data_IF_434696663012
#
_entry.id   IF_434696663012
#
_cell.length_a   1.000
_cell.length_b   1.000
_cell.length_c   1.000
_cell.angle_alpha   90.00
_cell.angle_beta   90.00
_cell.angle_gamma   90.00
#
_symmetry.space_group_name_H-M   'P 1'
#
loop_
_entity.id
_entity.type
_entity.pdbx_description
1 polymer ?
#
# COMPACT_ATOMS: atom_id res chain seq x y z
N UNK A 1 4.30 16.78 3.78
CA UNK A 1 4.09 15.23 4.48
C UNK A 1 2.79 15.18 4.28
N UNK A 2 2.71 13.55 3.58
CA UNK A 2 1.29 13.00 3.35
C UNK A 2 0.11 12.97 4.66
N UNK A 3 -0.66 13.48 4.86
CA UNK A 3 -1.75 13.21 6.25
C UNK A 3 -2.07 11.92 5.75
N UNK A 4 -2.44 10.99 7.16
CA UNK A 4 -2.98 9.92 7.53
C UNK A 4 -4.60 10.36 8.32
N UNK A 5 -5.59 9.73 7.39
CA UNK A 5 -6.83 9.91 8.10
C UNK A 5 -7.14 8.48 8.31
N UNK A 6 -8.38 8.50 9.64
CA UNK A 6 -8.61 7.56 10.20
C UNK A 6 -9.67 7.49 9.61
N UNK A 7 -10.86 6.43 9.55
CA UNK A 7 -12.27 6.15 9.37
C UNK A 7 -12.92 4.97 10.14
N UNK A 8 -13.56 5.14 11.47
CA UNK A 8 -14.15 4.17 12.18
C UNK A 8 -15.51 4.55 11.69
N UNK A 9 -15.89 2.76 11.74
CA UNK A 9 -17.58 2.19 11.45
C UNK A 9 -17.66 0.75 11.39
N UNK A 10 -18.97 0.51 11.13
CA UNK A 10 -19.38 -0.93 11.13
C UNK A 10 -19.11 -0.94 9.64
N UNK A 11 -18.22 -2.02 9.44
CA UNK A 11 -17.96 -2.72 8.34
C UNK A 11 -19.54 -3.71 7.87
N UNK A 12 -19.90 -3.15 6.64
CA UNK A 12 -20.74 -3.56 5.95
C UNK A 12 -21.00 -4.46 5.30
N UNK A 13 -20.27 -4.74 3.95
CA UNK A 13 -20.21 -5.82 3.46
C UNK A 13 -18.51 -5.68 2.88
N UNK A 14 -17.83 -6.96 2.67
CA UNK A 14 -16.53 -7.29 2.04
C UNK A 14 -16.95 -8.16 1.23
N UNK A 15 -16.55 -7.71 0.18
CA UNK A 15 -16.53 -8.37 -1.27
C UNK A 15 -14.71 -9.56 -1.52
N UNK A 16 -14.63 -10.04 -1.42
CA UNK A 16 -13.09 -10.73 -2.65
C UNK A 16 -13.13 -11.06 -3.60
N UNK A 17 -12.25 -10.54 -4.69
CA UNK A 17 -11.57 -10.29 -5.91
C UNK A 17 -10.41 -11.34 -6.38
N UNK A 18 -10.37 -12.61 -6.70
CA UNK A 18 -9.35 -13.31 -6.94
C UNK A 18 -8.86 -13.03 -8.30
N UNK A 19 -7.55 -13.48 -8.79
CA UNK A 19 -6.74 -13.17 -10.47
C UNK A 19 -7.56 -11.99 -10.41
N UNK A 20 -7.30 -10.67 -9.72
CA UNK A 20 -7.30 -9.18 -10.33
C UNK A 20 -6.16 -9.28 -11.06
N UNK A 21 -6.86 -8.61 -12.84
CA UNK A 21 -6.11 -8.01 -13.95
C UNK A 21 -5.11 -7.03 -13.07
N UNK A 22 -3.14 -7.36 -12.97
CA UNK A 22 -2.22 -6.60 -12.89
C UNK A 22 -2.55 -5.34 -14.10
N UNK A 23 -2.13 -4.10 -13.70
CA UNK A 23 -1.93 -2.95 -14.76
C UNK A 23 -0.21 -3.54 -14.73
N UNK A 24 0.66 -3.70 -15.96
CA UNK A 24 1.58 -4.19 -16.47
C UNK A 24 2.82 -3.39 -14.93
N UNK A 25 2.81 -2.05 -14.52
CA UNK A 25 3.79 -1.50 -13.81
C UNK A 25 3.06 -1.65 -12.25
N UNK A 26 2.05 -2.08 -12.02
CA UNK A 26 1.54 -1.75 -10.72
C UNK A 26 1.46 -3.53 -10.15
N UNK A 27 2.87 -4.61 -9.85
CA UNK A 27 2.10 -5.12 -9.21
C UNK A 27 2.28 -5.33 -7.93
N UNK A 28 1.12 -5.93 -7.33
CA UNK A 28 0.73 -6.54 -6.00
C UNK A 28 1.23 -8.11 -5.89
N UNK A 29 1.61 -8.24 -4.38
CA UNK A 29 2.05 -9.79 -4.28
C UNK A 29 0.96 -10.82 -4.28
N UNK A 30 -0.27 -9.62 -3.17
CA UNK A 30 -1.39 -10.78 -3.12
C UNK A 30 -2.47 -11.47 -4.22
N UNK A 31 -1.87 -10.75 -5.71
CA UNK A 31 -3.25 -11.08 -6.55
C UNK A 31 -4.64 -11.18 -6.18
N UNK A 32 -5.37 -10.58 -4.89
CA UNK A 32 -6.29 -10.45 -4.58
C UNK A 32 -6.43 -9.19 -4.13
N UNK A 33 -8.16 -8.81 -4.57
CA UNK A 33 -8.81 -7.18 -4.52
C UNK A 33 -9.76 -7.58 -3.21
N UNK A 34 -9.96 -6.62 -2.08
CA UNK A 34 -10.65 -6.82 -1.31
C UNK A 34 -11.22 -5.56 -1.40
N UNK A 35 -12.46 -5.30 -1.41
CA UNK A 35 -13.54 -4.23 -1.53
C UNK A 35 -14.42 -4.37 -0.39
N UNK A 36 -14.62 -3.26 0.42
CA UNK A 36 -15.11 -3.05 1.92
C UNK A 36 -15.72 -2.24 1.89
N UNK A 37 -17.09 -1.80 2.61
CA UNK A 37 -18.11 -0.80 2.53
C UNK A 37 -18.05 -0.52 4.20
N UNK A 38 -17.26 0.32 5.13
CA UNK A 38 -17.66 0.80 6.47
C UNK A 38 -19.36 2.13 6.53
N UNK A 39 -19.65 1.87 7.33
CA UNK A 39 -20.97 2.65 7.27
C UNK A 39 -20.13 2.71 8.81
N UNK A 40 -20.73 4.61 8.38
CA UNK A 40 -20.07 5.86 9.53
C UNK A 40 -21.35 5.92 10.16
N UNK A 41 -21.26 6.51 11.18
CA UNK A 41 -22.38 7.25 12.21
C UNK A 41 -23.04 8.19 11.81
N UNK A 42 -22.63 8.66 10.60
CA UNK A 42 -23.74 9.44 10.09
C UNK A 42 -24.51 9.02 8.79
N UNK A 43 -24.58 8.16 8.65
CA UNK A 43 -25.38 6.91 7.88
C UNK A 43 -25.03 7.06 5.88
N UNK A 44 -23.85 7.17 6.15
CA UNK A 44 -22.81 7.46 4.91
C UNK A 44 -22.13 6.08 4.65
N UNK A 45 -22.09 5.10 3.87
CA UNK A 45 -20.93 4.39 3.80
C UNK A 45 -20.07 4.61 2.54
N UNK A 46 -18.77 4.45 3.08
CA UNK A 46 -17.52 4.32 2.06
C UNK A 46 -17.05 3.29 1.80
N UNK A 47 -16.81 3.12 0.24
CA UNK A 47 -16.16 2.10 0.06
C UNK A 47 -14.76 1.73 -0.37
N UNK A 48 -14.37 1.00 0.33
CA UNK A 48 -12.87 0.97 0.55
C UNK A 48 -11.72 -0.35 -0.31
N UNK A 49 -10.95 -0.06 -0.98
CA UNK A 49 -10.57 -1.05 -1.83
C UNK A 49 -8.91 -1.42 -1.18
N UNK A 50 -8.63 -2.51 -1.09
CA UNK A 50 -6.83 -3.01 -1.00
C UNK A 50 -6.80 -4.50 -1.30
N UNK A 51 -5.88 -4.69 -1.63
CA UNK A 51 -5.17 -5.34 -2.48
C UNK A 51 -4.15 -6.22 -1.38
N UNK A 52 -5.03 -7.25 -0.93
CA UNK A 52 -4.40 -8.00 0.59
C UNK A 52 -5.06 -9.51 0.60
N UNK A 53 -4.44 -10.01 0.72
CA UNK A 53 -4.49 -11.59 1.03
C UNK A 53 -5.16 -11.76 2.53
N UNK A 54 -5.14 -11.08 3.71
CA UNK A 54 -5.35 -10.84 4.91
C UNK A 54 -6.30 -9.83 5.18
N UNK A 55 -7.54 -10.55 6.28
CA UNK A 55 -8.59 -9.77 6.43
C UNK A 55 -9.31 -9.84 7.90
N UNK A 56 -8.56 -8.90 8.92
CA UNK A 56 -8.84 -9.03 9.99
C UNK A 56 -10.46 -8.63 10.79
N UNK A 57 -11.02 -9.09 9.67
CA UNK A 57 -12.57 -8.10 10.14
C UNK A 57 -13.70 -9.22 8.92
N UNK A 58 -14.74 -8.64 9.72
CA UNK A 58 -15.99 -9.47 8.85
C UNK A 58 -17.44 -8.59 8.94
N UNK A 59 -18.59 -9.01 8.44
CA UNK A 59 -19.33 -7.74 8.33
C UNK A 59 -20.10 -7.76 9.53
N UNK A 60 -20.37 -6.66 9.62
CA UNK A 60 -21.14 -6.09 11.49
C UNK A 60 -20.12 -5.88 12.28
N UNK A 61 -18.44 -6.14 12.21
CA UNK A 61 -17.81 -5.82 13.12
C UNK A 61 -17.48 -4.40 13.04
N UNK A 62 -17.43 -3.35 14.12
CA UNK A 62 -16.72 -2.29 14.17
C UNK A 62 -15.12 -2.06 14.00
N UNK A 63 -14.93 -1.34 13.22
CA UNK A 63 -13.34 -1.24 12.37
C UNK A 63 -13.18 -0.02 12.11
N UNK A 64 -11.54 0.44 12.79
CA UNK A 64 -10.92 1.84 12.38
C UNK A 64 -10.14 1.57 10.90
N UNK A 65 -10.31 2.20 9.86
CA UNK A 65 -9.32 1.80 8.80
C UNK A 65 -8.60 3.41 8.52
N UNK A 66 -7.16 2.87 8.50
CA UNK A 66 -6.34 3.87 8.26
C UNK A 66 -6.27 4.23 7.18
N UNK A 67 -6.11 5.44 6.38
CA UNK A 67 -6.25 6.16 5.11
C UNK A 67 -4.34 6.73 5.07
N UNK A 68 -4.15 6.45 3.82
CA UNK A 68 -2.78 7.86 3.61
C UNK A 68 -3.42 7.76 2.76
N UNK A 69 -3.36 9.38 2.39
CA UNK A 69 -4.80 9.94 0.80
C UNK A 69 -5.36 8.78 0.49
N UNK A 70 -5.92 8.62 -0.19
CA UNK A 70 -6.84 7.58 -0.77
C UNK A 70 -6.66 6.33 -1.05
N UNK A 71 -5.56 5.77 -0.11
CA UNK A 71 -5.26 4.37 0.11
C UNK A 71 -5.07 3.87 1.61
N UNK A 72 -5.95 2.53 1.88
CA UNK A 72 -6.25 1.76 2.48
C UNK A 72 -4.61 1.14 2.87
N UNK A 73 -3.94 1.30 4.05
CA UNK A 73 -2.87 0.99 4.72
C UNK A 73 -2.84 0.36 6.19
N UNK A 74 -3.69 0.46 6.40
CA UNK A 74 -4.10 -0.27 7.89
C UNK A 74 -5.42 -0.28 8.14
N UNK A 75 -5.62 -1.46 9.17
CA UNK A 75 -6.88 -1.73 9.51
C UNK A 75 -7.02 -2.71 11.08
N UNK A 76 -8.05 -1.81 12.02
CA UNK A 76 -7.81 -2.31 13.07
C UNK A 76 -9.53 -2.64 13.28
N UNK A 77 -9.82 -3.97 13.96
CA UNK A 77 -11.37 -4.05 14.64
C UNK A 77 -11.03 -4.28 15.75
N UNK A 78 -11.87 -3.45 16.45
CA UNK A 78 -12.44 -3.28 17.71
C UNK A 78 -12.93 -4.43 18.23
N UNK A 79 -14.24 -5.10 17.54
CA UNK A 79 -14.94 -5.94 18.17
C UNK A 79 -13.85 -7.69 18.96
N UNK A 80 -12.77 -7.50 17.86
CA UNK A 80 -11.86 -8.64 18.02
C UNK A 80 -10.34 -7.94 18.55
N UNK A 81 -10.41 -7.11 18.44
CA UNK A 81 -8.52 -6.56 18.85
C UNK A 81 -7.79 -6.96 18.11
N UNK A 82 -7.94 -7.40 16.45
CA UNK A 82 -7.13 -7.67 15.76
C UNK A 82 -6.41 -6.78 14.48
N UNK A 83 -5.61 -6.33 14.22
CA UNK A 83 -5.25 -5.09 13.31
C UNK A 83 -4.30 -6.06 12.74
N UNK A 84 -4.55 -5.33 11.60
CA UNK A 84 -3.20 -5.68 9.75
C UNK A 84 -2.52 -4.26 9.13
N UNK A 85 -1.47 -4.75 9.20
CA UNK A 85 -0.91 -3.65 8.74
C UNK A 85 -0.59 -3.95 7.07
N UNK A 86 -1.03 -3.66 6.10
CA UNK A 86 -1.24 -3.67 4.57
C UNK A 86 0.20 -4.10 4.18
N UNK A 87 0.71 -2.65 4.07
CA UNK A 87 2.06 -2.67 4.01
C UNK A 87 3.70 -3.63 4.20
N UNK A 88 3.02 -4.13 5.57
CA UNK A 88 3.74 -5.42 6.24
C UNK A 88 3.17 -6.83 5.13
N UNK A 89 2.18 -7.24 5.31
CA UNK A 89 1.13 -8.24 5.04
C UNK A 89 1.52 -8.45 3.49
N UNK A 90 1.45 -6.89 2.59
CA UNK A 90 1.42 -7.70 1.22
C UNK A 90 2.79 -6.37 1.01
N UNK A 91 3.90 -6.54 0.60
CA UNK A 91 4.65 -5.33 0.80
C UNK A 91 4.44 -5.07 -0.85
N UNK A 92 4.42 -3.78 -1.52
CA UNK A 92 4.97 -3.86 -2.98
C UNK A 92 6.42 -3.67 -3.19
N UNK A 93 6.21 -4.44 -4.90
CA UNK A 93 7.53 -5.20 -5.40
C UNK A 93 8.62 -4.05 -4.86
N UNK A 94 10.17 -4.09 -4.54
CA UNK A 94 11.04 -3.21 -4.64
C UNK A 94 11.18 -3.55 -6.45
N UNK A 95 11.17 -4.16 -7.15
CA UNK A 95 11.46 -3.98 -8.63
C UNK A 95 10.89 -4.71 -9.34
N UNK A 96 10.24 -3.66 -10.05
CA UNK A 96 8.89 -3.71 -11.09
C UNK A 96 9.24 -3.78 -12.36
N UNK A 97 7.85 -4.69 -12.99
CA UNK A 97 8.63 -4.35 -14.84
C UNK A 97 8.74 -3.76 -15.58
N UNK A 98 8.44 -2.05 -15.05
CA UNK A 98 8.58 -0.90 -15.46
C UNK A 98 9.83 -0.46 -15.36
N UNK A 99 10.98 -0.65 -14.25
CA UNK A 99 12.00 -0.42 -13.88
C UNK A 99 13.03 -1.50 -14.99
N UNK A 100 12.39 -2.78 -15.44
CA UNK A 100 13.33 -3.11 -16.28
C UNK A 100 13.22 -2.47 -17.63
N UNK A 101 12.02 -2.00 -17.79
CA UNK A 101 11.73 -1.63 -19.32
C UNK A 101 12.67 0.22 -19.57
N UNK A 102 12.92 0.98 -18.41
CA UNK A 102 13.93 1.75 -17.79
C UNK A 102 15.42 1.51 -18.73
N UNK A 103 15.53 0.78 -17.23
CA UNK A 103 17.58 -0.26 -17.79
C UNK A 103 17.44 -0.49 -19.34
N UNK A 104 16.21 -1.25 -20.04
CA UNK A 104 16.69 -1.82 -21.19
C UNK A 104 16.74 -0.43 -22.29
N UNK A 105 15.29 0.64 -22.10
CA UNK A 105 15.55 1.49 -22.82
C UNK A 105 16.86 2.57 -22.60
N UNK A 106 17.32 2.68 -21.50
CA UNK A 106 18.76 3.57 -21.12
C UNK A 106 20.09 3.02 -22.11
N UNK A 107 19.84 1.54 -21.70
CA UNK A 107 20.99 1.02 -22.37
C UNK A 107 20.73 0.92 -24.06
N UNK A 108 19.52 0.70 -24.59
CA UNK A 108 19.73 0.43 -26.08
C UNK A 108 19.37 2.25 -26.61
N UNK A 109 18.97 3.35 -25.69
CA UNK A 109 19.38 4.77 -26.44
C UNK A 109 20.88 5.08 -26.55
N UNK A 110 21.49 4.64 -25.25
CA UNK A 110 23.45 4.77 -25.46
C UNK A 110 23.93 3.82 -26.37
N UNK A 111 23.66 2.93 -26.58
CA UNK A 111 24.56 1.62 -27.43
C UNK A 111 24.30 2.86 -28.84
N UNK A 112 23.04 2.90 -29.33
CA UNK A 112 21.93 3.56 -30.65
C UNK A 112 23.30 5.04 -30.75
N UNK A 113 23.19 5.83 -29.60
CA UNK A 113 23.91 7.15 -30.31
C UNK A 113 24.92 6.76 -30.08
N UNK A 114 25.91 6.00 -29.34
CA UNK A 114 27.01 6.29 -29.53
C UNK A 114 27.45 5.94 -30.88
N UNK A 115 26.93 4.46 -31.26
CA UNK A 115 26.80 4.01 -32.89
C UNK A 115 26.62 5.02 -34.09
N UNK A 116 25.43 6.10 -33.56
CA UNK A 116 25.40 6.75 -34.65
C UNK A 116 26.62 8.32 -34.73
N UNK A 117 26.93 8.35 -33.90
CA UNK A 117 27.42 9.74 -33.46
C UNK A 117 29.34 9.29 -33.05
N UNK A 118 29.57 8.14 -33.25
CA UNK A 118 31.39 7.67 -32.71
C UNK A 118 31.53 8.73 -31.08
N UNK A 119 30.82 9.16 -30.73
CA UNK A 119 31.10 10.05 -29.23
C UNK A 119 31.16 8.94 -28.29
N UNK A 120 32.46 8.89 -27.73
CA UNK A 120 32.15 7.52 -26.54
C UNK A 120 31.69 8.35 -25.11
N UNK A 121 31.62 9.76 -24.84
CA UNK A 121 30.64 10.08 -23.99
C UNK A 121 29.13 9.58 -23.97
N UNK A 122 28.46 9.30 -25.07
CA UNK A 122 27.44 8.44 -24.91
C UNK A 122 27.82 7.37 -24.50
N UNK A 123 28.24 6.65 -23.89
CA UNK A 123 28.23 4.98 -23.38
C UNK A 123 27.94 5.83 -21.83
N UNK A 124 27.91 6.87 -21.40
CA UNK A 124 27.74 6.83 -19.97
C UNK A 124 26.16 6.52 -19.54
N UNK A 125 25.47 6.17 -20.25
CA UNK A 125 24.03 5.94 -20.67
C UNK A 125 24.22 4.17 -19.47
N UNK A 126 25.22 3.31 -19.69
CA UNK A 126 25.68 2.07 -19.69
C UNK A 126 25.75 1.96 -17.97
N UNK A 127 26.27 2.74 -17.97
CA UNK A 127 26.82 2.88 -15.67
C UNK A 127 25.32 3.39 -15.47
N UNK A 128 24.94 4.66 -15.88
CA UNK A 128 23.27 4.81 -15.18
C UNK A 128 22.57 3.84 -15.43
N UNK A 129 22.30 3.20 -16.24
CA UNK A 129 21.67 2.03 -16.50
C UNK A 129 21.78 0.72 -15.23
N UNK A 130 23.30 0.68 -15.26
CA UNK A 130 23.50 -0.33 -14.26
C UNK A 130 22.91 0.13 -12.62
N UNK A 131 23.65 1.27 -12.43
CA UNK A 131 23.22 2.48 -11.29
C UNK A 131 21.75 2.24 -10.90
N UNK A 132 20.88 2.18 -11.91
CA UNK A 132 19.73 3.10 -11.31
C UNK A 132 18.93 1.40 -10.76
N UNK A 133 19.09 0.20 -10.84
CA UNK A 133 18.38 -0.99 -9.84
C UNK A 133 18.94 -0.96 -8.54
N UNK A 134 19.65 -0.54 -8.20
CA UNK A 134 20.50 -0.75 -6.36
C UNK A 134 19.90 0.83 -6.03
N UNK A 135 19.67 1.59 -6.87
CA UNK A 135 19.44 2.75 -6.12
C UNK A 135 17.85 2.71 -5.99
N UNK A 136 17.24 2.51 -6.98
CA UNK A 136 15.25 2.57 -6.92
C UNK A 136 14.99 1.14 -5.36
N UNK A 137 15.68 0.03 -5.68
CA UNK A 137 15.59 -0.95 -4.39
C UNK A 137 15.79 -0.47 -3.16
N UNK A 138 16.95 0.07 -3.11
CA UNK A 138 17.07 0.94 -1.51
C UNK A 138 16.23 2.26 -1.32
N UNK A 139 15.74 2.88 -2.38
CA UNK A 139 14.84 4.20 -2.01
C UNK A 139 13.92 3.95 -1.55
N UNK A 140 13.27 2.35 -2.87
CA UNK A 140 11.80 2.00 -1.94
C UNK A 140 11.89 1.08 -0.70
N UNK A 141 12.83 0.40 -0.34
CA UNK A 141 12.92 -0.12 0.75
C UNK A 141 13.07 0.74 1.64
N UNK A 142 13.89 1.65 1.49
CA UNK A 142 14.45 2.88 3.17
C UNK A 142 12.72 2.90 3.29
N UNK A 143 11.93 3.68 2.27
CA UNK A 143 10.54 4.26 1.90
C UNK A 143 9.24 3.41 2.83
N UNK A 144 9.19 1.96 2.07
CA UNK A 144 8.75 1.17 3.00
C UNK A 144 9.02 0.63 4.38
N UNK A 145 10.40 0.53 4.64
CA UNK A 145 10.55 0.32 6.42
C UNK A 145 9.89 1.55 7.35
N UNK A 146 10.20 3.50 6.74
CA UNK A 146 9.42 3.98 7.07
C UNK A 146 8.03 4.40 7.12
N UNK A 147 7.56 3.91 6.23
CA UNK A 147 5.84 3.75 5.92
C UNK A 147 5.87 2.81 6.95
N UNK A 148 5.74 1.19 7.46
CA UNK A 148 5.40 0.54 8.12
C UNK A 148 6.06 0.63 9.19
N UNK A 149 6.50 1.78 9.34
CA UNK A 149 7.01 2.31 11.17
C UNK A 149 5.24 3.30 11.56
N UNK A 150 5.53 3.90 10.46
CA UNK A 150 4.59 5.16 10.60
C UNK A 150 3.04 4.71 10.49
N UNK A 151 2.57 3.48 10.08
CA UNK A 151 1.36 2.94 9.68
C UNK A 151 1.17 1.89 11.16
N UNK A 152 2.33 1.65 11.89
CA UNK A 152 2.52 1.15 12.80
C UNK A 152 1.98 1.92 14.23
N UNK A 153 2.80 2.73 14.18
CA UNK A 153 2.72 4.05 15.11
C UNK A 153 1.39 4.30 15.38
N UNK A 154 0.62 5.00 14.31
CA UNK A 154 -0.59 5.25 13.86
C UNK A 154 -1.74 4.07 14.17
N UNK A 155 -1.57 2.80 14.15
CA UNK A 155 -2.36 1.98 14.54
C UNK A 155 -2.38 2.12 15.81
N UNK A 156 -0.89 1.98 16.33
CA UNK A 156 -1.46 2.11 17.89
C UNK A 156 -1.82 3.01 18.73
N UNK A 157 -1.49 4.02 17.99
CA UNK A 157 -2.88 5.67 18.76
C UNK A 157 -4.00 5.46 17.90
N UNK A 158 -4.45 4.54 17.42
CA UNK A 158 -6.02 4.33 16.96
C UNK A 158 -6.47 3.33 18.01
N UNK A 159 -5.51 2.10 18.48
CA UNK A 159 -5.95 1.56 19.44
C UNK A 159 -6.05 2.15 20.98
N UNK A 160 -4.88 2.63 21.15
CA UNK A 160 -4.97 3.65 22.65
C UNK A 160 -6.15 4.58 22.94
N UNK A 161 -7.02 5.41 21.34
CA UNK A 161 -7.91 6.33 21.50
C UNK A 161 -9.32 5.04 22.13
N UNK A 162 -9.54 4.25 21.32
CA UNK A 162 -10.30 3.37 21.57
C UNK A 162 -10.77 2.98 22.52
N UNK A 163 -9.34 2.60 23.39
CA UNK A 163 -9.16 1.60 24.78
C UNK A 163 -9.52 2.92 25.95
N UNK A 164 -9.31 4.15 25.57
CA UNK A 164 -9.48 5.72 26.14
C UNK A 164 -10.86 5.89 26.38
N UNK A 165 -11.59 5.55 24.99
CA UNK A 165 -12.82 5.46 25.23
C UNK A 165 -14.08 4.67 25.86
N UNK A 166 -14.27 4.43 26.80
CA UNK A 166 -15.18 3.16 27.26
C UNK A 166 -16.91 3.45 26.90
N UNK A 167 -16.73 2.33 26.16
CA UNK A 167 -18.42 2.22 25.28
C UNK A 167 -19.06 1.85 26.64
N UNK A 168 -19.73 3.14 27.18
CA UNK A 168 -20.77 3.16 28.28
C UNK A 168 -22.02 2.07 27.39
N UNK A 169 -21.95 1.10 27.88
CA UNK A 169 -23.50 0.13 27.76
C UNK A 169 -24.23 0.40 28.91
N UNK A 170 -25.05 1.13 28.30
CA UNK A 170 -26.53 0.68 29.24
C UNK A 170 -26.74 0.03 29.14
N UNK A 171 -26.74 -0.88 30.45
CA UNK A 171 -27.57 -2.10 30.72
C UNK A 171 -28.91 -1.88 30.99
N UNK A 172 -29.57 -2.26 30.48
CA UNK A 172 -31.04 -2.05 30.79
C UNK A 172 -31.42 -3.90 31.89
#
# INVERSE_FOLDING_TARGET
>A
MRKFWSVSGQLVEVQRYINVPMRWCEQYPARERREMWISMAGGHDIKLVVHSREMPARRGHQVTALLLGERLVGLHNATTGKQVNFLRADPPLLWRRCDAVVVAALSVASIAAFALSAWPALLIGLPLALLYPPLIVMARFAWRCRMRAQVDRALAMVKEDEVAQPILRRVK
#
